data_IF_270875408724
#
_entry.id   IF_270875408724
#
_cell.length_a   1.000
_cell.length_b   1.000
_cell.length_c   1.000
_cell.angle_alpha   90.00
_cell.angle_beta   90.00
_cell.angle_gamma   90.00
#
_symmetry.space_group_name_H-M   'P 1'
#
loop_
_entity.id
_entity.type
_entity.pdbx_description
1 polymer ?
#
# COMPACT_ATOMS: atom_id res chain seq x y z
N UNK A 1 -6.99 -8.34 -15.49
CA UNK A 1 -6.27 -7.07 -14.16
C UNK A 1 -5.08 -6.59 -14.98
N UNK A 2 -4.27 -6.99 -16.15
CA UNK A 2 -3.66 -6.71 -16.57
C UNK A 2 -3.52 -5.25 -17.52
N UNK A 3 -5.04 -4.46 -17.87
CA UNK A 3 -5.23 -3.67 -18.49
C UNK A 3 -5.08 -2.52 -17.84
N UNK A 4 -5.53 -2.41 -16.79
CA UNK A 4 -5.47 -0.98 -15.59
C UNK A 4 -4.25 -0.55 -15.63
N UNK A 5 -3.21 -1.33 -15.14
CA UNK A 5 -1.61 -0.26 -15.04
C UNK A 5 -1.44 -0.03 -16.11
N UNK A 6 -1.83 -0.49 -17.43
CA UNK A 6 -0.78 0.31 -18.85
C UNK A 6 -1.68 1.74 -18.81
N UNK A 7 -2.95 1.92 -18.53
CA UNK A 7 -4.05 3.00 -18.97
C UNK A 7 -3.76 4.19 -17.86
N UNK A 8 -3.03 3.37 -16.79
CA UNK A 8 -2.29 4.91 -15.85
C UNK A 8 -0.99 5.14 -15.91
N UNK A 9 -0.33 4.08 -16.76
CA UNK A 9 1.41 4.78 -16.71
C UNK A 9 1.07 5.57 -18.37
N UNK A 10 0.30 5.19 -19.01
CA UNK A 10 -0.08 5.99 -20.07
C UNK A 10 -0.41 7.67 -20.09
N UNK A 11 -1.27 7.97 -19.65
CA UNK A 11 -1.63 8.95 -18.69
C UNK A 11 -0.86 10.14 -18.25
N UNK A 12 0.10 9.31 -17.20
CA UNK A 12 1.83 10.16 -16.74
C UNK A 12 2.21 10.30 -17.72
N UNK A 13 2.75 9.31 -18.17
CA UNK A 13 3.85 10.01 -19.82
C UNK A 13 3.72 11.17 -20.79
N UNK A 14 2.05 11.33 -20.85
CA UNK A 14 1.58 12.30 -21.70
C UNK A 14 1.35 13.79 -20.95
N UNK A 15 1.47 13.10 -19.84
CA UNK A 15 1.38 14.76 -19.17
C UNK A 15 2.84 15.37 -18.86
N UNK A 16 3.86 14.42 -19.09
CA UNK A 16 5.34 14.92 -18.79
C UNK A 16 5.64 15.26 -20.46
N UNK A 17 5.42 15.22 -21.22
CA UNK A 17 6.09 15.34 -22.70
C UNK A 17 5.50 16.67 -23.58
N UNK A 18 4.43 16.86 -22.73
CA UNK A 18 3.56 18.39 -23.67
C UNK A 18 4.64 19.63 -22.80
N UNK A 19 5.27 19.35 -21.63
CA UNK A 19 5.95 20.84 -20.78
C UNK A 19 7.12 20.82 -21.28
N UNK A 20 7.59 20.39 -22.55
CA UNK A 20 9.50 20.68 -22.42
C UNK A 20 9.46 21.71 -23.74
N UNK A 21 8.41 21.68 -24.45
CA UNK A 21 8.36 23.01 -25.48
C UNK A 21 8.27 24.45 -25.76
N UNK A 22 8.05 24.60 -24.73
CA UNK A 22 7.67 26.11 -24.42
C UNK A 22 8.28 27.31 -23.75
N UNK A 23 9.40 26.54 -23.28
CA UNK A 23 10.31 27.73 -22.40
C UNK A 23 11.40 28.05 -22.64
N UNK A 24 11.81 27.88 -23.65
CA UNK A 24 12.92 28.11 -24.19
C UNK A 24 13.59 29.46 -24.76
N UNK A 25 12.30 30.71 -24.82
CA UNK A 25 12.75 32.26 -25.96
C UNK A 25 12.55 33.31 -24.95
N UNK A 26 12.47 33.07 -23.37
CA UNK A 26 12.36 34.54 -22.98
C UNK A 26 13.52 34.97 -21.92
N UNK A 27 14.91 34.41 -22.04
CA UNK A 27 15.55 34.58 -21.10
C UNK A 27 16.46 35.71 -21.72
N UNK A 28 16.25 37.11 -21.17
CA UNK A 28 16.91 38.29 -20.63
C UNK A 28 16.90 38.74 -19.60
N UNK A 29 15.33 39.50 -19.11
CA UNK A 29 14.57 40.09 -19.01
C UNK A 29 14.32 40.29 -17.98
N UNK A 30 13.71 38.56 -17.26
CA UNK A 30 12.89 38.16 -16.32
C UNK A 30 14.16 38.02 -14.77
N UNK A 31 15.33 38.02 -15.19
CA UNK A 31 16.11 37.96 -13.80
C UNK A 31 16.42 38.97 -13.21
N UNK A 32 16.14 39.65 -13.76
CA UNK A 32 16.60 41.35 -12.64
C UNK A 32 15.20 41.43 -11.71
N UNK A 33 14.19 40.98 -11.97
CA UNK A 33 13.25 41.41 -11.37
C UNK A 33 13.45 40.89 -9.90
N UNK A 34 13.55 39.77 -9.98
CA UNK A 34 13.33 38.36 -8.77
C UNK A 34 13.98 38.97 -7.39
N UNK A 35 14.78 39.57 -7.56
CA UNK A 35 15.52 40.36 -6.57
C UNK A 35 15.16 41.13 -5.24
N UNK A 36 14.25 41.63 -5.58
CA UNK A 36 13.75 42.52 -4.48
C UNK A 36 11.93 42.25 -4.12
N UNK A 37 11.75 41.29 -4.49
CA UNK A 37 10.62 40.45 -4.09
C UNK A 37 10.75 39.15 -3.04
N UNK A 38 9.57 39.28 -1.92
CA UNK A 38 9.56 38.43 -1.26
C UNK A 38 9.44 36.66 -1.82
N UNK A 39 9.16 36.43 -2.81
CA UNK A 39 9.24 35.38 -3.35
C UNK A 39 10.29 34.45 -2.78
N UNK A 40 11.84 34.75 -3.03
CA UNK A 40 12.86 34.04 -2.41
C UNK A 40 12.54 33.14 -1.41
N UNK A 41 12.13 34.12 -0.10
CA UNK A 41 11.76 33.73 0.91
C UNK A 41 9.97 32.63 1.28
N UNK A 42 9.96 32.56 0.48
CA UNK A 42 8.05 32.08 0.58
C UNK A 42 8.95 30.51 -0.05
N UNK A 43 9.46 30.65 -1.26
CA UNK A 43 9.91 29.26 -1.84
C UNK A 43 11.06 28.44 -0.44
N UNK A 44 11.82 29.47 -0.17
CA UNK A 44 12.83 28.79 0.97
C UNK A 44 12.59 28.28 1.84
N UNK A 45 11.23 28.69 2.34
CA UNK A 45 9.96 28.68 3.77
C UNK A 45 9.27 27.09 2.57
N UNK A 46 8.80 27.08 1.63
CA UNK A 46 8.15 25.67 1.65
C UNK A 46 9.25 24.69 1.05
N UNK A 47 10.65 24.75 0.61
CA UNK A 47 11.77 23.88 0.39
C UNK A 47 11.75 23.66 1.55
N UNK A 48 11.97 24.43 2.82
CA UNK A 48 12.41 23.93 4.05
C UNK A 48 11.27 23.16 5.12
N UNK A 49 9.99 23.29 4.64
CA UNK A 49 8.96 22.76 4.70
C UNK A 49 8.67 21.21 4.33
N UNK A 50 8.79 20.87 3.33
CA UNK A 50 9.49 19.82 2.49
C UNK A 50 9.85 18.36 2.66
N UNK A 51 11.17 19.32 3.58
CA UNK A 51 11.68 18.15 3.75
C UNK A 51 11.95 17.37 5.53
N UNK A 52 10.63 17.77 5.85
CA UNK A 52 10.18 17.05 7.39
C UNK A 52 9.21 15.99 7.23
N UNK A 53 8.94 15.69 5.74
CA UNK A 53 7.72 14.28 5.57
C UNK A 53 8.97 13.20 5.22
N UNK A 54 9.75 12.97 6.23
CA UNK A 54 10.09 11.55 6.24
C UNK A 54 9.06 10.17 6.72
N UNK A 55 8.74 9.93 5.80
CA UNK A 55 7.67 9.44 5.93
C UNK A 55 8.12 8.01 6.40
N UNK A 56 8.03 7.94 7.85
CA UNK A 56 8.34 6.48 8.98
C UNK A 56 7.88 5.04 7.75
N UNK A 57 8.54 4.26 6.88
CA UNK A 57 8.55 3.16 6.58
C UNK A 57 9.24 2.39 7.65
N UNK A 58 7.95 1.92 8.72
CA UNK A 58 8.16 0.67 9.65
C UNK A 58 8.50 -0.52 8.95
N UNK A 59 9.51 -0.82 8.69
CA UNK A 59 10.31 -2.25 8.38
C UNK A 59 10.30 -3.34 9.03
N UNK A 60 9.49 -4.10 8.51
CA UNK A 60 8.93 -5.40 9.23
C UNK A 60 10.70 -6.04 9.50
N UNK A 61 10.02 -6.84 10.02
CA UNK A 61 11.16 -7.91 10.70
C UNK A 61 10.95 -9.00 11.43
N UNK A 62 11.63 -10.13 11.17
CA UNK A 62 11.41 -11.54 11.54
C UNK A 62 11.65 -11.81 13.41
N UNK A 63 12.45 -11.01 13.80
CA UNK A 63 12.48 -10.42 15.30
C UNK A 63 11.45 -10.32 15.69
N UNK A 64 10.13 -9.08 15.21
CA UNK A 64 9.56 -8.10 15.82
C UNK A 64 8.42 -8.96 16.97
N UNK A 65 8.17 -10.44 17.36
CA UNK A 65 7.66 -10.74 18.11
C UNK A 65 8.64 -11.74 19.42
N UNK A 66 10.10 -11.71 19.19
CA UNK A 66 10.99 -12.54 19.68
C UNK A 66 11.05 -12.07 20.92
N UNK A 67 10.62 -10.85 22.07
CA UNK A 67 10.64 -10.63 23.34
C UNK A 67 9.56 -10.76 23.72
N UNK A 68 8.13 -10.33 22.66
CA UNK A 68 7.08 -10.25 23.78
C UNK A 68 6.36 -11.70 23.43
N UNK A 69 5.98 -12.40 22.70
CA UNK A 69 5.81 -13.75 22.15
C UNK A 69 6.59 -15.02 21.46
N UNK A 70 7.41 -15.45 22.07
CA UNK A 70 8.54 -16.23 21.83
C UNK A 70 8.25 -17.01 20.61
N UNK A 71 6.68 -17.76 21.41
CA UNK A 71 6.56 -19.00 20.69
C UNK A 71 5.38 -18.77 19.65
N UNK A 72 5.51 -17.06 19.07
CA UNK A 72 4.01 -16.92 18.33
C UNK A 72 3.88 -18.01 17.00
N UNK A 73 5.49 -18.41 16.32
CA UNK A 73 5.43 -19.04 15.32
C UNK A 73 5.53 -20.54 15.72
N UNK A 74 5.55 -21.24 16.06
CA UNK A 74 5.65 -22.43 17.15
C UNK A 74 3.75 -22.74 17.23
N UNK A 75 3.23 -21.49 17.66
CA UNK A 75 1.83 -21.49 17.61
C UNK A 75 0.98 -21.93 16.35
N UNK A 76 1.40 -20.98 15.73
CA UNK A 76 0.58 -20.56 14.29
C UNK A 76 0.84 -22.23 13.23
N UNK A 77 2.36 -22.44 13.56
CA UNK A 77 2.62 -24.30 12.89
C UNK A 77 1.74 -24.99 13.46
N UNK A 78 1.90 -25.11 14.60
CA UNK A 78 1.45 -26.09 15.04
C UNK A 78 -0.54 -26.16 14.37
N UNK A 79 -1.27 -25.25 14.86
CA UNK A 79 -2.10 -25.10 14.44
C UNK A 79 -2.81 -24.93 12.69
N UNK A 80 -1.40 -24.98 12.20
CA UNK A 80 -2.04 -24.84 10.29
C UNK A 80 -1.72 -26.38 10.55
N UNK A 81 -0.98 -27.24 11.03
CA UNK A 81 -0.34 -28.48 10.72
C UNK A 81 -1.33 -29.38 11.16
N UNK A 82 -2.43 -28.80 12.41
CA UNK A 82 -4.21 -29.65 12.83
C UNK A 82 -5.16 -29.58 11.77
N UNK A 83 -5.38 -27.60 11.33
CA UNK A 83 -5.97 -27.59 10.28
C UNK A 83 -5.64 -28.48 8.75
N UNK A 84 -4.29 -28.51 8.39
CA UNK A 84 -3.72 -29.36 7.09
C UNK A 84 -4.26 -31.01 7.50
N UNK A 85 -4.09 -31.43 9.06
CA UNK A 85 -4.50 -32.73 9.21
C UNK A 85 -5.84 -32.94 9.43
N UNK A 86 -6.48 -32.40 9.37
CA UNK A 86 -8.12 -32.79 8.98
C UNK A 86 -8.87 -32.35 8.12
N UNK A 87 -8.53 -31.11 7.01
CA UNK A 87 -8.59 -31.43 5.88
C UNK A 87 -7.15 -30.76 4.99
N UNK A 88 -6.78 -31.80 3.96
CA UNK A 88 -5.46 -31.35 3.62
C UNK A 88 -5.29 -29.71 2.62
N UNK A 89 -6.42 -29.69 2.14
CA UNK A 89 -6.81 -28.67 0.75
C UNK A 89 -6.57 -27.23 2.35
N UNK A 90 -6.48 -27.46 3.61
CA UNK A 90 -6.55 -25.97 4.87
C UNK A 90 -4.79 -24.91 4.11
N UNK A 91 -3.97 -26.12 3.59
CA UNK A 91 -2.47 -25.24 4.01
C UNK A 91 -2.61 -24.06 2.15
N UNK A 92 -3.32 -24.79 1.44
CA UNK A 92 -3.80 -23.80 0.19
C UNK A 92 -5.10 -22.93 0.24
N UNK A 93 -5.69 -22.91 1.29
CA UNK A 93 -7.27 -22.01 1.54
C UNK A 93 -6.12 -20.48 2.45
N UNK A 94 -5.20 -21.27 3.42
CA UNK A 94 -4.67 -19.81 3.85
C UNK A 94 -3.84 -18.76 3.33
N UNK A 95 -3.08 -19.89 2.34
CA UNK A 95 -2.12 -18.87 1.29
C UNK A 95 -2.79 -18.05 0.72
N UNK A 96 -4.03 -18.72 0.05
CA UNK A 96 -5.03 -17.96 -0.82
C UNK A 96 -5.70 -16.82 0.45
N UNK A 97 -6.13 -16.74 1.34
CA UNK A 97 -6.62 -16.25 2.58
C UNK A 97 -5.64 -14.61 2.51
N UNK A 98 -4.16 -15.19 3.07
CA UNK A 98 -2.88 -14.00 2.96
C UNK A 98 -2.99 -13.14 2.31
N UNK A 99 -2.81 -13.86 0.33
CA UNK A 99 -2.91 -12.91 -0.83
C UNK A 99 -4.01 -12.23 -0.97
N UNK A 100 -5.31 -12.28 -0.53
CA UNK A 100 -6.39 -11.58 -0.89
C UNK A 100 -6.47 -10.56 -0.13
N UNK A 101 -5.77 -10.75 1.62
CA UNK A 101 -5.95 -9.61 2.58
C UNK A 101 -4.73 -8.83 2.08
N UNK A 102 -3.42 -8.96 1.51
CA UNK A 102 -2.44 -8.21 0.96
C UNK A 102 -2.94 -7.57 -0.38
N UNK A 103 -3.81 -7.98 -0.94
CA UNK A 103 -4.30 -7.27 -2.33
C UNK A 103 -5.23 -6.07 -2.06
N UNK A 104 -5.63 -6.37 -0.97
CA UNK A 104 -7.00 -4.77 -0.88
C UNK A 104 -6.70 -4.22 0.66
N UNK A 105 -5.49 -3.01 0.37
CA UNK A 105 -5.26 -1.74 1.07
C UNK A 105 -4.36 -2.68 1.64
N UNK A 106 -3.70 -4.13 2.11
CA UNK A 106 -2.35 -4.50 2.39
C UNK A 106 -2.40 -5.36 3.50
N UNK A 107 -1.46 -5.88 3.84
CA UNK A 107 -1.67 -7.45 4.65
C UNK A 107 -2.04 -7.02 6.42
N UNK A 108 -3.40 -6.01 6.55
CA UNK A 108 -3.97 -5.92 8.00
C UNK A 108 -5.04 -6.37 8.09
N UNK A 109 -5.03 -7.39 8.46
CA UNK A 109 -6.36 -8.71 8.65
C UNK A 109 -7.54 -8.19 8.26
N UNK A 110 -8.52 -7.13 7.69
CA UNK A 110 -9.27 -6.67 7.13
C UNK A 110 -10.39 -7.56 6.71
N UNK A 111 -9.54 -8.94 5.64
CA UNK A 111 -10.22 -9.87 5.10
C UNK A 111 -10.78 -10.73 6.18
N UNK A 112 -10.58 -10.44 7.28
CA UNK A 112 -11.28 -11.49 8.68
C UNK A 112 -12.25 -10.96 9.12
N UNK A 113 -13.08 -9.65 8.96
CA UNK A 113 -14.18 -8.71 9.15
C UNK A 113 -15.23 -9.25 8.89
N UNK A 114 -16.19 -9.71 9.67
CA UNK A 114 -17.55 -9.77 9.37
C UNK A 114 -18.53 -8.85 8.74
N UNK A 115 -19.46 -8.67 8.46
CA UNK A 115 -20.24 -7.78 7.95
C UNK A 115 -20.91 -7.32 9.51
N UNK A 116 -21.50 -6.09 9.43
CA UNK A 116 -22.09 -5.16 10.75
C UNK A 116 -23.26 -3.71 9.69
N UNK A 117 -23.65 -3.34 11.01
CA UNK A 117 -24.93 -2.80 9.93
C UNK A 117 -24.08 -1.46 9.27
N UNK A 118 -22.71 -1.33 9.70
CA UNK A 118 -22.34 0.28 9.03
C UNK A 118 -21.03 -0.23 8.34
N UNK A 119 -20.90 -1.59 7.95
CA UNK A 119 -19.59 -1.94 7.52
C UNK A 119 -20.26 -3.03 6.57
N UNK A 120 -19.59 -3.45 5.00
CA UNK A 120 -19.17 -4.76 4.73
C UNK A 120 -18.17 -5.05 4.74
N UNK A 121 -17.50 -5.63 5.31
CA UNK A 121 -16.47 -6.67 5.29
C UNK A 121 -16.13 -7.79 3.96
N UNK A 122 -14.85 -7.61 3.65
CA UNK A 122 -14.17 -8.30 2.44
C UNK A 122 -14.56 -9.50 1.82
N UNK A 123 -15.13 -10.44 3.30
CA UNK A 123 -15.76 -11.80 3.07
C UNK A 123 -17.09 -12.01 1.85
N UNK A 124 -17.39 -10.87 2.04
CA UNK A 124 -18.36 -10.92 0.75
C UNK A 124 -18.50 -10.27 -0.64
N UNK A 125 -17.15 -9.96 -0.97
CA UNK A 125 -16.73 -9.28 -1.76
C UNK A 125 -16.85 -10.45 -3.21
N UNK A 126 -17.15 -10.23 -4.43
CA UNK A 126 -17.39 -11.26 -5.49
C UNK A 126 -16.14 -12.48 -5.27
N UNK A 127 -14.51 -12.01 -5.64
CA UNK A 127 -13.27 -12.72 -5.63
C UNK A 127 -13.56 -14.11 -4.05
N UNK A 128 -14.20 -13.39 -2.95
CA UNK A 128 -14.31 -14.27 -2.04
C UNK A 128 -15.17 -15.04 -1.77
N UNK A 129 -16.51 -14.49 -1.83
CA UNK A 129 -18.29 -14.75 -1.47
C UNK A 129 -18.42 -16.53 -1.91
N UNK A 130 -18.61 -17.09 -0.99
CA UNK A 130 -18.57 -18.95 -1.06
C UNK A 130 -17.22 -19.43 -1.80
N UNK A 131 -15.95 -18.46 -1.78
CA UNK A 131 -14.98 -18.99 -1.99
C UNK A 131 -13.52 -19.22 -1.00
N UNK A 132 -13.48 -17.67 -0.59
CA UNK A 132 -12.46 -17.71 0.84
C UNK A 132 -12.87 -19.04 1.72
N UNK A 133 -11.87 -19.49 2.13
CA UNK A 133 -12.53 -20.27 3.43
C UNK A 133 -11.40 -20.70 4.40
N UNK A 134 -11.44 -21.25 5.71
CA UNK A 134 -10.40 -20.87 6.82
C UNK A 134 -10.75 -19.93 7.59
N UNK A 135 -11.78 -19.43 7.65
CA UNK A 135 -11.92 -18.53 8.98
C UNK A 135 -12.50 -19.11 10.33
N UNK A 136 -12.85 -20.18 9.84
CA UNK A 136 -13.26 -20.90 11.24
C UNK A 136 -12.14 -21.94 11.88
N UNK A 137 -12.17 -22.14 13.03
CA UNK A 137 -11.74 -23.76 13.13
C UNK A 137 -12.66 -24.58 14.05
#
# INVERSE_FOLDING_TARGET
>A
MHFWALRYIRNFIYSQLFFSSQLIRRMPTFMASLIKSPIPCIILLHLLLSTSYAQAREKLSTCYYSSTCPKALEIVEDGVLEAIKEESRMGASLLRLHFHDCFVNGCDGSVLLDDNATFTGEKTANPNAGSLRGFER
#
